data_IF_359982943652
#
_entry.id   IF_359982943652
#
_cell.length_a   1.000
_cell.length_b   1.000
_cell.length_c   1.000
_cell.angle_alpha   90.00
_cell.angle_beta   90.00
_cell.angle_gamma   90.00
#
_symmetry.space_group_name_H-M   'P 1'
#
loop_
_entity.id
_entity.type
_entity.pdbx_description
1 polymer ?
#
# COMPACT_ATOMS: atom_id res chain seq x y z
N UNK A 1 -28.54 22.00 -35.56
CA UNK A 1 -28.80 20.55 -34.98
C UNK A 1 -30.03 20.32 -34.90
N UNK A 2 -30.04 18.56 -35.97
CA UNK A 2 -31.37 18.02 -36.55
C UNK A 2 -31.33 17.56 -35.03
N UNK A 3 -32.86 17.24 -33.95
CA UNK A 3 -33.21 16.68 -32.97
C UNK A 3 -33.37 15.15 -33.77
N UNK A 4 -33.15 14.35 -33.27
CA UNK A 4 -33.57 12.72 -33.14
C UNK A 4 -34.93 12.89 -32.83
N UNK A 5 -35.51 11.21 -33.47
CA UNK A 5 -36.62 11.02 -32.81
C UNK A 5 -36.23 10.62 -31.26
N UNK A 6 -37.92 10.61 -30.40
CA UNK A 6 -37.78 10.58 -29.20
C UNK A 6 -38.00 9.91 -28.90
N UNK A 7 -38.07 8.34 -29.85
CA UNK A 7 -38.36 7.04 -29.74
C UNK A 7 -39.45 6.88 -28.69
N UNK A 8 -40.35 7.40 -28.33
CA UNK A 8 -41.45 7.44 -27.50
C UNK A 8 -42.20 5.66 -27.62
N UNK A 9 -42.02 5.13 -28.40
CA UNK A 9 -42.79 3.91 -28.99
C UNK A 9 -41.15 2.95 -29.79
N UNK A 10 -40.28 3.30 -29.55
CA UNK A 10 -39.81 2.32 -29.69
C UNK A 10 -39.30 1.09 -28.85
N UNK A 11 -38.98 -0.07 -29.68
CA UNK A 11 -38.81 -1.28 -28.75
C UNK A 11 -37.03 -1.31 -28.89
N UNK A 12 -36.07 -2.16 -27.84
CA UNK A 12 -35.62 -2.30 -27.57
C UNK A 12 -35.59 -4.57 -27.43
N UNK A 13 -34.41 -4.47 -27.97
CA UNK A 13 -34.37 -6.21 -27.39
C UNK A 13 -33.32 -6.20 -26.39
N UNK A 14 -33.84 -7.15 -25.33
CA UNK A 14 -32.67 -7.58 -23.88
C UNK A 14 -31.78 -8.40 -24.55
N UNK A 15 -30.27 -7.68 -23.97
CA UNK A 15 -29.25 -8.36 -24.16
C UNK A 15 -29.34 -10.07 -23.32
N UNK A 16 -29.63 -9.91 -22.82
CA UNK A 16 -29.65 -11.45 -21.41
C UNK A 16 -30.52 -12.61 -21.87
N UNK A 17 -31.94 -11.92 -22.60
CA UNK A 17 -32.97 -13.16 -22.15
C UNK A 17 -33.81 -12.75 -24.12
N UNK A 18 -33.35 -11.74 -24.64
CA UNK A 18 -33.74 -11.54 -26.65
C UNK A 18 -34.93 -10.96 -25.96
N UNK A 19 -35.84 -10.57 -25.00
CA UNK A 19 -36.98 -10.45 -24.73
C UNK A 19 -37.49 -8.56 -25.22
N UNK A 20 -38.55 -8.48 -26.26
CA UNK A 20 -38.69 -7.52 -26.51
C UNK A 20 -39.08 -6.25 -25.14
N UNK A 21 -38.62 -5.12 -25.04
CA UNK A 21 -39.45 -4.50 -23.81
C UNK A 21 -39.10 -2.98 -24.60
N UNK A 22 -39.77 -2.04 -24.03
CA UNK A 22 -39.66 -0.37 -24.09
C UNK A 22 -38.61 0.36 -24.43
N UNK A 23 -38.34 0.83 -25.33
CA UNK A 23 -36.81 1.01 -25.17
C UNK A 23 -36.18 2.11 -23.95
N UNK A 24 -37.53 2.98 -23.81
CA UNK A 24 -38.11 3.74 -22.34
C UNK A 24 -37.85 3.49 -21.06
N UNK A 25 -38.15 1.96 -21.06
CA UNK A 25 -37.87 1.67 -19.89
C UNK A 25 -36.88 0.26 -19.59
N UNK A 26 -36.10 -0.12 -20.76
CA UNK A 26 -34.75 -0.74 -20.67
C UNK A 26 -33.70 -0.10 -19.79
N UNK A 27 -32.82 -0.83 -19.04
CA UNK A 27 -31.86 -0.22 -18.31
C UNK A 27 -30.40 -0.81 -18.09
N UNK A 28 -29.23 0.29 -18.66
CA UNK A 28 -28.17 -0.09 -18.90
C UNK A 28 -27.38 -0.77 -17.71
N UNK A 29 -26.84 -2.15 -17.82
CA UNK A 29 -25.66 -2.91 -16.38
C UNK A 29 -24.72 -2.27 -16.44
N UNK A 30 -24.19 -2.68 -15.27
CA UNK A 30 -22.69 -1.82 -15.00
C UNK A 30 -21.82 -2.58 -15.80
N UNK A 31 -22.45 -4.01 -16.41
CA UNK A 31 -21.43 -4.60 -17.33
C UNK A 31 -21.10 -3.96 -18.77
N UNK A 32 -22.55 -2.94 -18.94
CA UNK A 32 -22.87 -2.14 -20.40
C UNK A 32 -23.82 -3.16 -20.86
N UNK A 33 -24.71 -3.78 -20.98
CA UNK A 33 -25.92 -4.80 -21.49
C UNK A 33 -26.86 -3.33 -21.39
N UNK A 34 -27.58 -3.92 -22.66
CA UNK A 34 -29.07 -3.35 -22.36
C UNK A 34 -30.22 -4.27 -22.12
N UNK A 35 -30.78 -4.07 -20.68
CA UNK A 35 -31.68 -5.26 -20.34
C UNK A 35 -33.09 -4.55 -19.62
N UNK A 36 -34.26 -5.79 -19.65
CA UNK A 36 -35.47 -5.31 -19.04
C UNK A 36 -34.84 -5.05 -17.60
N UNK A 37 -36.14 -4.54 -16.93
CA UNK A 37 -36.22 -3.88 -16.25
C UNK A 37 -36.42 -4.90 -14.94
N UNK A 38 -36.89 -6.00 -15.30
CA UNK A 38 -36.91 -6.95 -14.02
C UNK A 38 -36.07 -8.17 -14.39
N UNK A 39 -35.04 -7.73 -15.14
CA UNK A 39 -33.53 -8.93 -15.67
C UNK A 39 -32.48 -7.42 -14.69
N UNK A 40 -32.65 -6.47 -14.66
CA UNK A 40 -31.85 -5.46 -14.13
C UNK A 40 -30.81 -6.17 -12.84
N UNK A 41 -29.79 -6.71 -12.73
CA UNK A 41 -28.65 -6.45 -11.84
C UNK A 41 -28.07 -5.82 -11.05
N UNK A 42 -28.34 -4.82 -10.20
CA UNK A 42 -27.54 -4.11 -9.28
C UNK A 42 -25.59 -4.34 -9.18
N UNK A 43 -25.19 -3.32 -9.65
CA UNK A 43 -23.72 -3.47 -9.37
C UNK A 43 -23.30 -4.41 -8.01
N UNK A 44 -22.67 -5.19 -8.12
CA UNK A 44 -22.05 -5.54 -6.63
C UNK A 44 -20.95 -4.96 -6.20
N UNK A 45 -20.93 -4.94 -4.94
CA UNK A 45 -20.74 -4.17 -3.82
C UNK A 45 -19.09 -3.95 -3.81
N UNK A 46 -18.76 -5.45 -4.61
CA UNK A 46 -16.86 -5.73 -4.32
C UNK A 46 -16.47 -5.07 -5.44
N UNK A 47 -17.07 -3.88 -6.48
CA UNK A 47 -16.80 -3.16 -7.91
C UNK A 47 -16.59 -1.74 -7.53
N UNK A 48 -17.08 -1.59 -6.18
CA UNK A 48 -17.27 -0.02 -5.69
C UNK A 48 -15.74 -0.12 -5.29
N UNK A 49 -14.59 1.21 -5.14
CA UNK A 49 -13.54 1.70 -4.52
C UNK A 49 -14.31 1.79 -3.20
N UNK A 50 -13.96 0.82 -2.96
CA UNK A 50 -14.38 1.45 -0.90
C UNK A 50 -13.76 2.85 -0.65
N UNK A 51 -14.33 3.33 0.18
CA UNK A 51 -13.67 5.13 0.43
C UNK A 51 -12.31 4.33 1.12
N UNK A 52 -11.24 5.53 0.63
CA UNK A 52 -10.20 5.56 1.41
C UNK A 52 -10.27 5.81 2.57
N UNK A 53 -10.21 4.88 3.88
CA UNK A 53 -10.16 5.54 5.02
C UNK A 53 -8.97 6.11 5.54
N UNK A 54 -8.78 7.21 5.27
CA UNK A 54 -7.48 8.19 5.84
C UNK A 54 -7.01 7.90 7.03
N UNK A 55 -6.35 6.63 7.82
CA UNK A 55 -5.92 6.12 9.12
C UNK A 55 -5.06 7.75 8.84
N UNK A 56 -5.21 8.66 10.45
CA UNK A 56 -4.01 9.29 10.37
C UNK A 56 -2.34 8.89 11.32
N UNK A 57 -2.58 8.16 10.77
CA UNK A 57 -1.45 7.31 11.44
C UNK A 57 -0.34 6.77 10.38
N UNK A 58 -1.11 6.63 9.35
CA UNK A 58 -0.10 5.35 7.69
C UNK A 58 0.57 6.33 6.99
N UNK A 59 1.82 6.26 7.08
CA UNK A 59 3.00 6.51 6.19
C UNK A 59 2.68 6.46 5.08
N UNK A 60 2.59 7.25 3.43
CA UNK A 60 2.82 6.72 2.38
C UNK A 60 4.04 6.13 1.94
N UNK A 61 4.48 6.53 2.46
CA UNK A 61 5.97 5.89 1.76
C UNK A 61 7.15 6.08 2.80
N UNK A 62 6.83 4.88 3.28
CA UNK A 62 7.63 4.51 5.00
C UNK A 62 9.19 3.89 4.55
N UNK A 63 10.16 4.94 5.18
CA UNK A 63 11.17 4.46 4.66
C UNK A 63 12.17 2.83 5.49
N UNK A 64 12.57 2.30 4.67
CA UNK A 64 12.99 1.03 5.16
C UNK A 64 13.92 1.26 6.46
N UNK A 65 13.57 0.35 7.56
CA UNK A 65 14.32 0.46 8.28
C UNK A 65 16.19 0.42 8.31
N UNK A 66 16.76 1.12 9.18
CA UNK A 66 18.51 0.91 8.75
C UNK A 66 18.64 0.11 9.70
N UNK A 67 19.19 -0.93 9.59
CA UNK A 67 20.30 -1.74 10.68
C UNK A 67 21.36 -0.70 11.17
N UNK A 68 21.16 -0.71 12.03
CA UNK A 68 22.15 0.16 13.04
C UNK A 68 23.46 -0.69 13.20
N UNK A 69 24.93 -0.40 13.11
CA UNK A 69 25.59 -0.84 13.89
C UNK A 69 25.82 -1.07 15.07
N UNK A 70 26.16 -2.37 15.58
CA UNK A 70 26.02 -2.79 17.33
C UNK A 70 27.44 -1.42 17.53
N UNK A 71 26.82 -1.13 18.46
CA UNK A 71 27.66 0.02 19.44
C UNK A 71 28.48 -1.03 20.94
N UNK A 72 29.75 -1.33 20.99
CA UNK A 72 30.03 -2.30 21.82
C UNK A 72 30.80 -1.09 22.80
N UNK A 73 30.79 -0.16 23.58
CA UNK A 73 31.40 0.35 25.18
C UNK A 73 32.49 -0.44 25.17
N UNK A 74 33.76 0.17 24.83
CA UNK A 74 34.75 -0.29 25.39
C UNK A 74 35.10 1.04 26.80
N UNK A 75 35.86 0.26 28.06
CA UNK A 75 36.06 1.04 28.93
C UNK A 75 35.40 1.88 29.91
N UNK A 76 34.20 1.43 29.46
CA UNK A 76 32.72 2.12 30.21
C UNK A 76 31.79 1.09 30.97
N UNK A 77 31.76 0.43 32.16
CA UNK A 77 30.63 -0.46 32.13
C UNK A 77 28.83 -0.04 31.44
N UNK A 78 28.47 -0.44 30.85
CA UNK A 78 26.89 0.04 30.44
C UNK A 78 26.40 -1.11 31.40
N UNK A 79 24.85 -0.53 32.33
CA UNK A 79 24.21 -1.30 32.47
C UNK A 79 22.69 -1.25 31.31
N UNK A 80 22.72 -3.19 30.66
CA UNK A 80 22.32 -3.60 29.86
C UNK A 80 22.59 -3.41 28.76
N UNK A 81 24.18 -3.13 28.31
CA UNK A 81 24.93 -3.05 27.18
C UNK A 81 25.75 -4.39 27.35
N UNK A 82 26.47 -4.89 25.56
CA UNK A 82 27.14 -5.66 25.74
C UNK A 82 28.10 -6.28 26.90
N UNK A 83 28.57 -7.27 26.70
CA UNK A 83 29.65 -7.74 28.24
C UNK A 83 30.91 -6.62 28.16
N UNK A 84 31.27 -6.21 29.08
CA UNK A 84 32.14 -5.01 29.45
C UNK A 84 33.76 -6.26 28.95
N UNK A 85 34.58 -5.32 27.46
CA UNK A 85 35.76 -5.75 27.66
C UNK A 85 36.67 -4.71 28.03
N UNK A 86 37.83 -5.62 29.21
CA UNK A 86 38.83 -4.68 29.21
C UNK A 86 39.95 -3.85 28.57
N UNK A 87 40.51 -3.42 28.31
CA UNK A 87 41.75 -2.73 27.38
C UNK A 87 43.20 -3.13 27.82
N UNK A 88 43.21 -4.03 27.50
CA UNK A 88 45.18 -5.10 28.14
C UNK A 88 45.86 -4.00 27.37
N UNK A 89 46.31 -2.51 27.79
CA UNK A 89 47.61 -2.11 27.29
C UNK A 89 48.74 -2.52 27.99
N UNK A 90 49.37 -3.61 26.94
CA UNK A 90 51.13 -3.68 27.55
C UNK A 90 52.10 -2.73 27.06
N UNK A 91 52.58 -2.23 27.81
CA UNK A 91 53.64 -1.22 27.26
C UNK A 91 54.99 -1.38 27.52
N UNK A 92 55.43 -2.15 26.83
CA UNK A 92 57.60 -2.34 26.71
C UNK A 92 58.02 -1.13 26.95
N UNK A 93 58.67 -0.82 28.25
CA UNK A 93 59.72 -0.15 27.84
C UNK A 93 61.44 -1.05 27.68
N UNK A 94 62.41 0.17 26.51
CA UNK A 94 63.54 -0.33 26.31
C UNK A 94 64.37 -0.06 27.41
N UNK A 95 65.73 -0.96 27.46
CA UNK A 95 66.20 -1.04 28.52
C UNK A 95 67.61 0.04 27.66
N UNK A 96 68.00 1.78 28.52
CA UNK A 96 69.11 2.36 28.26
C UNK A 96 70.44 1.73 28.81
N UNK A 97 71.27 1.87 28.01
CA UNK A 97 73.01 1.37 28.56
C UNK A 97 73.49 2.80 28.92
N UNK A 98 73.83 3.48 29.49
CA UNK A 98 74.51 4.63 30.31
C UNK A 98 76.16 4.41 30.60
N UNK A 99 76.86 4.71 29.49
CA UNK A 99 78.54 4.59 29.96
C UNK A 99 79.00 5.50 30.22
N UNK A 100 79.46 5.55 31.32
CA UNK A 100 80.44 6.98 31.79
C UNK A 100 82.11 6.50 32.33
N UNK A 101 82.73 6.83 31.03
CA UNK A 101 84.07 7.13 31.11
C UNK A 101 84.86 7.87 32.81
#
# INVERSE_FOLDING_TARGET
MGRFASGKFAYGISDRSGFRYRLNEMKREWTGMLVGPDEFETKQPQLEPRRKVSDPQALKDARPARTEPLLVSVGVPTIGGPAFKPLLANGQVGTVTVTVS
#
